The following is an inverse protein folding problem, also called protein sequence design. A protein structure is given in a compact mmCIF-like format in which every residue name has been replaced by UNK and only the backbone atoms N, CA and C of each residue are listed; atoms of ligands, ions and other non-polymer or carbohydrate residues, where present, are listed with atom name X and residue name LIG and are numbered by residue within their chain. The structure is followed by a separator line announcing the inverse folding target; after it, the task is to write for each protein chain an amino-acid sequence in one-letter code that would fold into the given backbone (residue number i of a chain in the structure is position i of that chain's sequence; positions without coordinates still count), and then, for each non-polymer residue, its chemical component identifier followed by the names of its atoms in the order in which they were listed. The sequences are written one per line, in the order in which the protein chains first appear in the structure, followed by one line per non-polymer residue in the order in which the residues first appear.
data_IF_153327839883
#
_entry.id   IF_153327839883
#
_cell.length_a   1.000
_cell.length_b   1.000
_cell.length_c   1.000
_cell.angle_alpha   90.00
_cell.angle_beta   90.00
_cell.angle_gamma   90.00
#
_symmetry.space_group_name_H-M   'P 1'
#
loop_
_entity.id
_entity.type
_entity.pdbx_description
1 polymer ?
#
# COMPACT_ATOMS: atom_id res chain seq x y z
N UNK A 1 3.08 26.75 -5.26
CA UNK A 1 4.44 25.73 -5.89
C UNK A 1 3.78 24.44 -4.60
N UNK A 2 2.97 23.16 -5.44
CA UNK A 2 2.63 22.15 -4.96
C UNK A 2 4.06 21.22 -4.54
N UNK A 3 4.41 21.57 -3.30
CA UNK A 3 5.42 20.82 -2.91
C UNK A 3 5.83 19.36 -3.18
N UNK A 4 6.63 18.96 -4.48
CA UNK A 4 6.96 17.88 -4.50
C UNK A 4 6.84 16.82 -3.76
N UNK A 5 6.29 16.09 -2.59
CA UNK A 5 6.97 15.85 -1.68
C UNK A 5 7.61 14.49 -1.90
N UNK A 6 8.99 14.28 -1.48
CA UNK A 6 9.64 13.08 -2.37
C UNK A 6 9.06 11.84 -1.07
N UNK A 7 8.52 11.12 -2.02
CA UNK A 7 8.12 10.05 -1.92
C UNK A 7 8.96 8.52 -0.97
N UNK A 8 10.00 8.90 -1.26
CA UNK A 8 10.99 7.97 -1.18
C UNK A 8 12.07 8.85 0.23
N UNK A 9 11.82 9.83 0.80
CA UNK A 9 12.32 10.31 1.60
C UNK A 9 12.88 9.40 2.54
N UNK A 10 11.82 8.53 3.19
CA UNK A 10 11.57 7.91 4.30
C UNK A 10 13.06 6.99 4.31
N UNK A 11 12.58 6.23 2.88
CA UNK A 11 13.26 4.92 1.96
C UNK A 11 15.00 5.46 1.89
N UNK A 12 15.20 6.61 1.37
CA UNK A 12 16.21 6.98 0.83
C UNK A 12 17.29 6.75 2.32
N UNK A 13 16.63 8.06 3.62
CA UNK A 13 16.89 7.78 4.92
C UNK A 13 16.91 6.84 6.13
N UNK A 14 16.46 5.94 5.60
CA UNK A 14 16.64 4.50 6.22
C UNK A 14 17.97 4.07 5.84
N UNK A 15 17.86 3.73 4.29
CA UNK A 15 19.22 3.12 3.75
C UNK A 15 20.51 4.00 2.73
N UNK A 16 20.62 5.02 4.33
CA UNK A 16 21.82 6.23 3.71
C UNK A 16 21.91 6.39 2.81
N UNK A 17 20.56 6.40 1.49
CA UNK A 17 21.04 7.05 0.91
C UNK A 17 21.85 6.03 -0.25
N UNK A 18 21.67 4.48 -0.21
CA UNK A 18 22.17 3.77 -1.00
C UNK A 18 21.49 3.42 -2.20
N UNK A 19 21.63 4.08 -3.51
CA UNK A 19 21.03 3.70 -4.68
C UNK A 19 20.45 2.28 -4.95
N UNK A 20 21.74 1.37 -4.51
CA UNK A 20 21.13 -0.04 -5.24
C UNK A 20 20.43 -0.61 -4.09
N UNK A 21 20.29 -0.21 -2.84
CA UNK A 21 18.93 -1.24 -2.24
C UNK A 21 17.85 -0.56 -1.99
N UNK A 22 17.85 0.97 -2.33
CA UNK A 22 16.84 1.59 -2.51
C UNK A 22 16.20 0.90 -4.23
N UNK A 23 17.10 0.67 -4.81
CA UNK A 23 16.52 0.45 -6.20
C UNK A 23 15.60 -1.20 -5.84
N UNK A 24 16.33 -2.09 -5.26
CA UNK A 24 16.42 -3.25 -5.07
C UNK A 24 14.81 -3.24 -4.05
N UNK A 25 14.84 -2.72 -3.10
CA UNK A 25 13.68 -2.19 -2.26
C UNK A 25 12.08 -1.82 -3.14
N UNK A 26 12.83 -0.67 -3.53
CA UNK A 26 11.21 -0.14 -4.44
C UNK A 26 10.64 -1.68 -5.44
N UNK A 27 11.74 -2.22 -6.11
CA UNK A 27 11.39 -3.36 -7.42
C UNK A 27 10.71 -4.31 -6.44
N UNK A 28 11.08 -4.78 -5.56
CA UNK A 28 10.54 -5.62 -4.86
C UNK A 28 8.84 -5.17 -4.19
N UNK A 29 9.24 -3.55 -3.58
CA UNK A 29 7.66 -3.30 -3.30
C UNK A 29 6.35 -3.07 -4.61
N UNK A 30 7.15 -2.71 -5.80
CA UNK A 30 6.20 -3.17 -7.27
C UNK A 30 5.96 -4.44 -7.95
N UNK A 31 6.69 -5.33 -7.36
CA UNK A 31 6.50 -6.92 -7.83
C UNK A 31 5.35 -7.19 -6.50
N UNK A 32 5.66 -6.87 -5.55
CA UNK A 32 4.57 -7.72 -4.20
C UNK A 32 3.52 -7.14 -3.93
N UNK A 33 3.40 -5.74 -4.21
CA UNK A 33 2.16 -4.66 -3.99
C UNK A 33 1.18 -5.07 -4.44
N UNK A 34 1.18 -5.61 -5.67
CA UNK A 34 0.07 -6.04 -6.76
C UNK A 34 -0.15 -6.55 -6.25
N UNK A 35 0.23 -7.81 -6.41
CA UNK A 35 -0.43 -9.01 -5.58
C UNK A 35 -1.36 -8.97 -4.49
N UNK A 36 -0.55 -8.34 -3.20
CA UNK A 36 -1.31 -8.55 -2.32
C UNK A 36 -2.63 -7.22 -2.16
N UNK A 37 -2.87 -6.44 -3.05
CA UNK A 37 -4.18 -6.03 -3.61
C UNK A 37 -5.08 -6.89 -4.03
N UNK A 38 -4.26 -7.57 -4.76
CA UNK A 38 -5.51 -8.53 -5.66
C UNK A 38 -5.89 -9.64 -4.59
N UNK A 39 -4.67 -10.11 -3.37
CA UNK A 39 -5.26 -11.06 -2.76
C UNK A 39 -6.54 -10.11 -1.46
N UNK A 40 -5.94 -8.68 -1.02
CA UNK A 40 -6.84 -8.46 -0.28
C UNK A 40 -8.49 -8.08 -0.75
N UNK A 41 -8.78 -7.74 -2.10
CA UNK A 41 -9.44 -7.48 -3.02
C UNK A 41 -10.65 -9.12 -2.97
N UNK A 42 -9.82 -9.82 -3.07
CA UNK A 42 -10.42 -11.49 -3.07
C UNK A 42 -11.12 -11.75 -1.71
N UNK A 43 -10.46 -10.68 -0.96
CA UNK A 43 -10.82 -11.49 0.50
C UNK A 43 -11.76 -10.88 1.49
N UNK A 44 -11.92 -9.63 0.59
CA UNK A 44 -12.95 -8.79 0.93
C UNK A 44 -14.70 -9.38 0.46
N UNK A 45 -14.67 -9.93 -1.29
CA UNK A 45 -15.15 -10.50 -2.03
C UNK A 45 -15.79 -11.94 -1.07
N UNK A 46 -15.31 -12.32 -0.48
CA UNK A 46 -15.24 -13.69 0.16
C UNK A 46 -15.53 -13.29 1.80
N UNK A 47 -15.86 -12.19 2.24
CA UNK A 47 -15.95 -11.59 3.52
C UNK A 47 -15.07 -12.20 4.44
N UNK A 48 -14.16 -12.82 4.11
CA UNK A 48 -13.05 -13.33 4.85
C UNK A 48 -12.40 -12.79 6.02
N UNK A 49 -13.23 -12.39 7.31
CA UNK A 49 -12.55 -10.87 7.82
C UNK A 49 -11.18 -10.76 8.72
N UNK A 50 -10.64 -12.12 9.08
CA UNK A 50 -9.63 -12.44 9.64
C UNK A 50 -8.46 -12.58 9.16
N UNK A 51 -8.41 -12.92 7.27
CA UNK A 51 -7.34 -12.92 6.55
C UNK A 51 -7.92 -11.15 5.91
N UNK A 52 -8.33 -10.74 5.51
CA UNK A 52 -8.76 -9.00 5.54
C UNK A 52 -7.89 -8.34 6.59
N UNK A 53 -8.30 -8.78 7.44
CA UNK A 53 -7.29 -7.87 8.82
C UNK A 53 -5.61 -8.16 8.64
N UNK A 54 -5.13 -9.70 8.73
CA UNK A 54 -3.41 -9.89 8.43
C UNK A 54 -3.10 -9.56 7.25
N UNK A 55 -4.08 -9.05 6.06
CA UNK A 55 -3.65 -8.75 4.59
C UNK A 55 -3.49 -7.15 4.88
N UNK A 56 -4.42 -6.43 5.15
CA UNK A 56 -4.56 -5.24 5.48
C UNK A 56 -3.15 -4.14 5.99
N UNK A 57 -2.83 -5.49 7.27
CA UNK A 57 -1.97 -4.71 8.43
C UNK A 57 -0.30 -5.00 7.37
N UNK A 58 -0.51 -6.06 6.92
CA UNK A 58 0.93 -6.54 6.16
C UNK A 58 1.29 -5.22 5.03
N UNK A 59 0.33 -5.31 4.58
CA UNK A 59 -0.07 -4.09 3.32
C UNK A 59 0.49 -2.87 4.04
N UNK A 60 -0.12 -2.64 4.71
CA UNK A 60 -0.04 -0.93 5.61
C UNK A 60 1.15 -0.69 5.69
N UNK A 61 1.67 -1.93 6.90
CA UNK A 61 3.17 -1.47 6.84
C UNK A 61 3.62 -0.66 5.72
N UNK A 62 3.75 -1.93 5.05
CA UNK A 62 4.81 -1.46 3.68
C UNK A 62 4.61 -0.36 2.86
N UNK A 63 3.42 0.31 2.53
CA UNK A 63 2.62 1.13 1.70
C UNK A 63 3.33 2.44 2.83
N UNK A 64 3.50 2.36 4.48
CA UNK A 64 3.76 3.46 5.22
C UNK A 64 5.47 3.87 5.20
N UNK A 65 5.97 2.38 4.56
CA UNK A 65 7.80 2.69 4.52
C UNK A 65 7.81 3.59 2.90
N UNK A 66 7.23 3.64 2.26
CA UNK A 66 6.88 4.38 0.96
C UNK A 66 6.32 5.47 1.06
N UNK A 67 6.24 6.38 2.43
CA UNK A 67 5.12 7.06 2.70
C UNK A 67 3.76 7.77 1.83
N UNK A 68 3.31 6.53 1.80
CA UNK A 68 1.72 6.63 1.42
C UNK A 68 1.28 6.55 2.27
N UNK A 69 0.62 7.65 3.10
CA UNK A 69 0.09 7.75 4.56
C UNK A 69 -1.77 7.83 4.28
N UNK A 70 -2.10 8.42 3.15
CA UNK A 70 -3.74 7.87 2.90
C UNK A 70 -3.63 6.39 2.63
N UNK A 71 -3.17 6.06 1.97
CA UNK A 71 -3.25 4.23 1.87
C UNK A 71 -3.31 3.86 3.05
N UNK A 72 -2.34 3.95 3.71
CA UNK A 72 -1.95 3.70 5.64
C UNK A 72 -3.40 3.53 5.85
N UNK A 73 -3.54 4.66 6.36
CA UNK A 73 -5.32 5.08 6.89
C UNK A 73 -6.58 4.63 6.50
N UNK A 74 -6.70 4.57 5.45
CA UNK A 74 -7.42 3.38 4.71
C UNK A 74 -7.31 1.94 5.25
N UNK A 75 -6.06 1.43 4.59
CA UNK A 75 -5.86 0.17 5.63
C UNK A 75 -6.05 0.06 7.00
N UNK A 76 -6.02 0.60 7.76
CA UNK A 76 -6.08 0.93 9.17
C UNK A 76 -7.38 0.74 9.65
N UNK A 77 -8.29 1.29 8.55
CA UNK A 77 -9.53 1.77 8.72
C UNK A 77 -10.50 0.01 8.32
N UNK A 78 -9.76 -0.51 7.24
CA UNK A 78 -10.43 -1.40 6.54
C UNK A 78 -10.21 -2.91 7.91
N UNK A 79 -9.00 -2.31 8.49
CA UNK A 79 -8.26 -4.15 10.26
C UNK A 79 -9.30 -3.09 11.05
N UNK A 80 -10.31 -1.92 11.62
CA UNK A 80 -10.93 -1.53 12.25
C UNK A 80 -12.34 -2.00 12.14
N UNK A 81 -12.99 -2.14 10.89
CA UNK A 81 -13.86 -2.32 10.47
C UNK A 81 -14.14 -3.98 10.67
N UNK A 82 -13.06 -4.71 9.81
CA UNK A 82 -13.30 -6.21 10.30
C UNK A 82 -12.99 -6.66 11.08
N UNK A 83 -12.39 -5.47 12.23
CA UNK A 83 -12.45 -6.46 13.41
C UNK A 83 -14.02 -6.34 14.22
N UNK A 84 -15.12 -5.15 13.82
CA UNK A 84 -16.20 -5.01 14.16
C UNK A 84 -17.17 -6.14 13.66
N UNK A 85 -17.19 -7.08 12.83
CA UNK A 85 -17.96 -7.70 11.60
C UNK A 85 -18.74 -6.81 11.15
N UNK A 86 -18.35 -5.50 10.78
CA UNK A 86 -19.00 -4.18 9.85
C UNK A 86 -19.68 -4.79 8.42
N UNK A 87 -20.36 -4.08 7.78
CA UNK A 87 -21.12 -4.87 6.75
C UNK A 87 -20.46 -4.67 5.52
N UNK A 88 -20.28 -5.56 4.65
CA UNK A 88 -19.38 -6.36 3.45
C UNK A 88 -19.14 -4.89 2.65
N UNK A 89 -20.20 -4.05 2.63
CA UNK A 89 -20.38 -3.23 1.44
C UNK A 89 -19.21 -1.83 1.94
N UNK A 90 -19.43 -1.92 3.25
CA UNK A 90 -17.75 -0.98 3.13
C UNK A 90 -16.36 -1.38 3.08
N UNK A 91 -16.51 -2.57 3.48
CA UNK A 91 -15.03 -3.04 2.91
C UNK A 91 -14.60 -3.04 1.60
N UNK A 92 -15.79 -3.73 0.88
CA UNK A 92 -15.46 -3.48 -1.04
C UNK A 92 -15.62 -2.42 -1.02
N UNK A 93 -15.81 -1.00 -0.59
CA UNK A 93 -15.83 0.22 -0.51
C UNK A 93 -14.80 0.57 -1.03
N UNK A 94 -13.77 0.31 0.43
CA UNK A 94 -12.41 0.66 1.06
C UNK A 94 -11.30 0.18 0.04
N UNK A 95 -11.81 -1.28 -0.03
CA UNK A 95 -10.51 -2.04 -0.83
C UNK A 95 -10.23 -1.10 -2.15
N UNK A 96 -11.82 -1.04 -3.10
CA UNK A 96 -11.71 -0.05 -4.26
C UNK A 96 -11.04 1.20 -4.38
N UNK A 97 -11.13 1.80 -3.32
CA UNK A 97 -10.68 3.44 -2.64
C UNK A 97 -9.10 3.02 -2.39
N UNK A 98 -8.41 1.90 -1.74
CA UNK A 98 -7.49 1.33 -1.89
C UNK A 98 -6.68 0.98 -3.07
N UNK A 99 -7.11 0.39 -4.10
CA UNK A 99 -6.40 0.35 -5.53
C UNK A 99 -6.70 1.53 -6.12
N UNK A 100 -7.67 1.75 -6.26
CA UNK A 100 -7.36 3.27 -7.15
C UNK A 100 -6.33 4.38 -6.76
N UNK A 101 -6.08 4.53 -5.48
CA UNK A 101 -4.42 5.31 -5.21
C UNK A 101 -3.79 4.34 -5.71
N UNK A 102 -3.48 3.21 -5.10
CA UNK A 102 -2.23 2.22 -5.19
C UNK A 102 -1.65 1.88 -7.10
N UNK A 103 -2.84 1.95 -7.50
CA UNK A 103 -2.69 2.09 -9.61
C UNK A 103 -2.15 3.38 -9.64
N UNK A 104 -2.22 5.05 -8.77
CA UNK A 104 -1.90 6.07 -9.44
C UNK A 104 -0.28 5.87 -8.65
N UNK A 105 -0.30 5.47 -7.91
CA UNK A 105 1.02 5.31 -6.81
C UNK A 105 1.66 4.71 -7.44
N UNK A 106 1.42 3.31 -7.67
CA UNK A 106 2.69 2.29 -8.28
C UNK A 106 3.23 2.63 -9.60
N UNK A 107 2.19 3.32 -10.98
CA UNK A 107 2.99 4.14 -11.81
C UNK A 107 3.67 4.98 -11.74
N UNK A 108 3.80 5.94 -10.65
CA UNK A 108 4.64 6.77 -10.00
C UNK A 108 6.17 6.39 -9.67
N UNK A 109 5.63 5.52 -8.94
CA UNK A 109 6.75 4.64 -7.98
C UNK A 109 7.68 4.01 -9.33
N UNK A 110 7.07 3.58 -10.23
CA UNK A 110 7.61 2.75 -11.59
C UNK A 110 8.72 3.94 -12.80
N UNK A 111 8.07 5.16 -12.69
CA UNK A 111 8.69 6.29 -13.39
C UNK A 111 10.16 6.32 -12.40
N UNK A 112 9.51 6.65 -11.21
CA UNK A 112 11.40 7.07 -10.33
C UNK A 112 12.04 5.92 -10.55
N UNK A 113 11.48 4.64 -10.21
CA UNK A 113 12.90 3.38 -10.59
C UNK A 113 13.66 4.13 -12.09
N UNK A 114 13.38 4.17 -13.11
CA UNK A 114 14.07 4.28 -14.45
C UNK A 114 15.05 6.01 -14.23
N UNK A 115 14.87 6.72 -13.02
CA UNK A 115 15.61 7.72 -12.90
C UNK A 115 16.72 7.26 -11.23
N UNK A 116 16.92 5.71 -10.96
CA UNK A 116 17.49 5.45 -10.17
C UNK A 116 18.45 5.01 -10.16
#
# INVERSE_FOLDING_TARGET
MAEKTDKLALLRAYLDNDKQQIKEMLELFLENTPNDLKELTLLCEKNDVENIRKTAHRVKSSVKFFGLNEVAEILQEMETISWKNQPKNQLETLVKQVNKLMNHELELLRKELIWL
#
